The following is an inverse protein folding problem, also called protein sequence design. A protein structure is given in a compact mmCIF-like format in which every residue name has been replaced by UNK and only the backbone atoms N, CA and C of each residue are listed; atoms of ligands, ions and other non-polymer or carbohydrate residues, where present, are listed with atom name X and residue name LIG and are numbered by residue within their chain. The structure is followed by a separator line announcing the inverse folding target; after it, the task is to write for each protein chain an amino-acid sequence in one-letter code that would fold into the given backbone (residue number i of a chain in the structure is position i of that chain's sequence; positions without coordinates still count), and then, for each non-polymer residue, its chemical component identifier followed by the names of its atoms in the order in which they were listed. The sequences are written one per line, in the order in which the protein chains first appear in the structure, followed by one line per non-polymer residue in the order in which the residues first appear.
data_IF_087585628580
#
_entry.id   IF_087585628580
#
_cell.length_a   1.000
_cell.length_b   1.000
_cell.length_c   1.000
_cell.angle_alpha   90.00
_cell.angle_beta   90.00
_cell.angle_gamma   90.00
#
_symmetry.space_group_name_H-M   'P 1'
#
loop_
_entity.id
_entity.type
_entity.pdbx_description
1 polymer ?
#
# COMPACT_ATOMS: atom_id res chain seq x y z
N UNK A 1 18.46 -20.32 -26.38
CA UNK A 1 18.43 -18.81 -26.41
C UNK A 1 18.30 -18.62 -24.79
N UNK A 2 19.00 -18.82 -24.04
CA UNK A 2 18.26 -18.30 -22.53
C UNK A 2 18.27 -16.74 -22.55
N UNK A 3 16.63 -16.61 -22.77
CA UNK A 3 16.21 -15.33 -22.19
C UNK A 3 16.05 -15.03 -20.51
N UNK A 4 17.49 -14.30 -20.65
CA UNK A 4 18.00 -13.72 -19.08
C UNK A 4 16.44 -13.12 -18.68
N UNK A 5 16.31 -13.53 -17.55
CA UNK A 5 14.66 -13.10 -16.88
C UNK A 5 15.37 -11.59 -15.98
N UNK A 6 15.72 -10.52 -16.47
CA UNK A 6 15.94 -9.30 -15.32
C UNK A 6 14.76 -9.45 -14.74
N UNK A 7 15.66 -10.00 -13.37
CA UNK A 7 15.00 -9.54 -12.10
C UNK A 7 14.40 -8.54 -11.79
N UNK A 8 13.47 -8.03 -10.82
CA UNK A 8 13.04 -6.93 -10.53
C UNK A 8 14.13 -6.67 -9.12
N UNK A 9 15.02 -5.47 -9.23
CA UNK A 9 15.98 -5.42 -8.48
C UNK A 9 15.01 -4.51 -7.64
N UNK A 10 15.92 -3.96 -6.09
CA UNK A 10 15.26 -3.23 -5.42
C UNK A 10 15.32 -1.58 -5.68
N UNK A 11 16.75 -1.01 -6.59
CA UNK A 11 17.24 -0.13 -7.25
C UNK A 11 16.36 0.36 -7.81
N UNK A 12 15.72 -0.56 -8.81
CA UNK A 12 15.11 -0.34 -9.96
C UNK A 12 13.32 -0.18 -9.53
N UNK A 13 12.85 -0.98 -8.38
CA UNK A 13 11.82 -0.79 -8.11
C UNK A 13 11.68 0.50 -7.49
N UNK A 14 12.73 0.88 -6.46
CA UNK A 14 13.13 1.99 -5.28
C UNK A 14 13.06 3.12 -6.56
N UNK A 15 13.62 3.26 -7.55
CA UNK A 15 13.76 4.18 -8.39
C UNK A 15 12.67 4.68 -9.08
N UNK A 16 11.89 3.70 -9.05
CA UNK A 16 10.37 4.05 -9.97
C UNK A 16 9.60 4.79 -8.89
N UNK A 17 9.67 4.40 -7.77
CA UNK A 17 9.15 4.49 -6.71
C UNK A 17 8.70 6.04 -6.21
N UNK A 18 10.12 6.41 -6.30
CA UNK A 18 11.03 8.04 -6.13
C UNK A 18 10.39 8.69 -7.30
N UNK A 19 10.97 8.47 -8.25
CA UNK A 19 10.13 9.20 -9.59
C UNK A 19 8.75 9.42 -9.46
N UNK A 20 8.15 8.52 -9.01
CA UNK A 20 6.65 8.39 -8.99
C UNK A 20 6.01 9.75 -8.09
N UNK A 21 6.57 9.67 -6.36
CA UNK A 21 6.67 10.26 -5.72
C UNK A 21 6.93 11.92 -5.64
N UNK A 22 8.09 11.80 -6.56
CA UNK A 22 8.16 13.52 -7.31
C UNK A 22 6.96 13.48 -8.46
N UNK A 23 6.57 12.78 -9.06
CA UNK A 23 5.69 13.38 -10.09
C UNK A 23 4.55 13.93 -9.47
N UNK A 24 3.85 13.01 -8.53
CA UNK A 24 2.41 12.69 -7.66
C UNK A 24 2.30 13.57 -6.36
N UNK A 25 3.15 13.96 -5.95
CA UNK A 25 3.01 14.07 -4.36
C UNK A 25 3.68 15.88 -4.71
N UNK A 26 3.18 16.67 -4.58
CA UNK A 26 3.60 18.39 -4.34
C UNK A 26 5.22 18.17 -3.81
N UNK A 27 6.17 19.33 -3.96
CA UNK A 27 7.37 19.28 -3.27
C UNK A 27 6.79 20.50 -2.37
N UNK A 28 7.05 20.02 -0.66
CA UNK A 28 6.91 20.96 0.25
C UNK A 28 5.37 21.24 0.52
N UNK A 29 4.72 21.05 1.84
CA UNK A 29 3.98 21.60 2.84
C UNK A 29 3.48 23.15 2.31
N UNK A 30 2.32 22.53 1.56
CA UNK A 30 1.60 24.44 1.44
C UNK A 30 0.87 24.55 2.97
N UNK A 31 1.41 25.71 3.29
CA UNK A 31 0.89 26.67 4.68
C UNK A 31 1.36 25.85 5.51
N UNK A 32 2.34 25.43 6.34
CA UNK A 32 3.34 24.52 7.42
C UNK A 32 3.62 25.69 7.81
N UNK A 33 3.34 26.44 9.34
CA UNK A 33 4.19 27.54 9.50
C UNK A 33 5.94 27.20 10.16
N UNK A 34 6.10 28.10 9.56
CA UNK A 34 8.04 27.96 9.98
C UNK A 34 7.93 27.44 11.85
N UNK A 35 7.21 28.29 12.24
CA UNK A 35 6.87 27.53 13.85
C UNK A 35 6.82 26.07 14.25
N UNK A 36 5.68 25.57 13.61
CA UNK A 36 5.37 24.24 12.98
C UNK A 36 6.69 23.01 12.82
N UNK A 37 7.16 23.81 11.89
CA UNK A 37 8.14 22.69 10.96
C UNK A 37 8.93 22.94 12.12
N UNK A 38 9.74 24.55 13.02
CA UNK A 38 10.70 24.00 14.12
C UNK A 38 10.56 23.16 15.27
N UNK A 39 9.13 23.01 15.36
CA UNK A 39 9.27 22.31 16.61
C UNK A 39 9.12 21.02 16.18
N UNK A 40 8.39 20.45 15.16
CA UNK A 40 8.41 18.86 14.91
C UNK A 40 10.24 18.83 14.15
N UNK A 41 11.30 19.24 13.94
CA UNK A 41 12.03 19.23 13.99
C UNK A 41 13.11 19.34 15.09
N UNK A 42 13.11 19.87 16.22
CA UNK A 42 13.04 19.61 17.32
C UNK A 42 12.97 18.73 18.15
N UNK A 43 11.63 18.25 18.00
CA UNK A 43 11.28 16.68 18.66
C UNK A 43 11.98 15.68 17.97
N UNK A 44 11.98 15.22 16.56
CA UNK A 44 12.25 14.69 16.41
C UNK A 44 14.31 14.48 16.63
N UNK A 45 15.02 15.31 16.68
CA UNK A 45 16.11 15.49 16.91
C UNK A 45 16.34 15.53 18.36
N UNK A 46 15.29 16.07 19.20
CA UNK A 46 15.62 15.67 20.75
C UNK A 46 15.39 13.88 20.85
N UNK A 47 14.58 13.24 20.36
CA UNK A 47 13.96 11.85 20.22
C UNK A 47 15.62 11.00 19.89
N UNK A 48 15.69 11.80 18.95
CA UNK A 48 17.57 10.88 18.24
C UNK A 48 18.60 11.04 19.33
N UNK A 49 18.49 12.02 19.91
CA UNK A 49 19.77 12.20 21.14
C UNK A 49 19.12 11.82 22.45
N UNK A 50 17.86 11.46 22.76
CA UNK A 50 18.00 10.50 23.70
C UNK A 50 18.00 9.43 23.34
N UNK A 51 17.53 8.64 22.11
CA UNK A 51 18.29 7.23 22.32
C UNK A 51 19.68 7.11 22.17
N UNK A 52 20.71 7.83 21.06
CA UNK A 52 21.90 8.02 21.13
C UNK A 52 22.42 7.64 23.10
N UNK A 53 21.81 8.74 23.40
CA UNK A 53 22.18 9.39 25.61
C UNK A 53 22.09 7.57 25.64
N UNK A 54 21.10 7.35 25.93
CA UNK A 54 20.55 6.05 26.60
C UNK A 54 21.17 5.00 25.80
N UNK A 55 21.15 4.20 24.37
CA UNK A 55 21.70 2.93 24.50
C UNK A 55 23.58 3.47 24.04
N UNK A 56 24.21 4.23 24.53
CA UNK A 56 25.27 5.14 24.77
C UNK A 56 26.11 4.28 23.09
N UNK A 57 25.47 5.26 22.16
CA UNK A 57 25.19 4.59 20.69
C UNK A 57 27.33 5.24 20.39
N UNK A 58 27.81 4.24 19.66
CA UNK A 58 29.16 4.82 19.58
C UNK A 58 29.84 5.21 17.81
N UNK A 59 30.63 6.13 18.53
CA UNK A 59 30.94 6.48 16.80
C UNK A 59 31.21 5.75 15.51
N UNK A 60 31.39 4.31 15.92
CA UNK A 60 31.33 3.26 14.94
C UNK A 60 29.67 2.96 14.26
N UNK A 61 28.41 2.92 15.21
CA UNK A 61 27.51 3.05 14.91
C UNK A 61 27.19 4.07 14.35
N UNK A 62 27.51 4.98 14.86
CA UNK A 62 26.88 6.06 13.98
C UNK A 62 27.24 6.41 12.79
N UNK A 63 28.61 6.20 12.47
CA UNK A 63 29.17 5.91 11.17
C UNK A 63 28.43 4.98 10.18
N UNK A 64 27.96 4.04 10.73
CA UNK A 64 27.63 2.94 10.38
C UNK A 64 26.15 3.73 9.77
N UNK A 65 25.10 3.86 10.71
CA UNK A 65 24.00 4.33 10.42
C UNK A 65 23.65 5.27 9.28
N UNK A 66 24.62 6.60 9.47
CA UNK A 66 25.11 7.73 8.65
C UNK A 66 25.03 7.14 6.77
N UNK A 67 26.40 5.69 6.86
CA UNK A 67 26.60 5.11 5.78
C UNK A 67 24.98 4.29 5.29
N UNK A 68 24.10 4.05 6.34
CA UNK A 68 22.93 3.43 5.38
C UNK A 68 22.05 4.34 4.75
N UNK A 69 21.90 5.58 5.81
CA UNK A 69 21.15 6.46 5.43
C UNK A 69 21.97 7.24 3.89
N UNK A 70 22.83 7.36 3.55
CA UNK A 70 23.39 7.62 2.43
C UNK A 70 23.04 6.54 1.54
N UNK A 71 22.85 5.21 1.55
CA UNK A 71 22.98 4.14 0.57
C UNK A 71 21.28 3.80 0.60
N UNK A 72 20.50 4.38 1.64
CA UNK A 72 18.86 4.59 1.54
C UNK A 72 18.54 5.29 -0.03
N UNK A 73 19.28 6.90 0.26
CA UNK A 73 19.06 6.96 -1.04
C UNK A 73 19.43 7.29 -2.29
N UNK A 74 20.84 6.35 -2.48
CA UNK A 74 21.32 5.96 -3.64
C UNK A 74 20.48 4.52 -4.10
N UNK A 75 20.05 3.66 -3.50
CA UNK A 75 18.93 2.73 -3.94
C UNK A 75 17.65 3.14 -4.27
N UNK A 76 17.28 4.55 -3.83
CA UNK A 76 16.27 4.90 -4.02
C UNK A 76 14.69 4.48 -2.82
N UNK A 77 15.42 4.06 -1.85
CA UNK A 77 14.15 3.69 -0.83
C UNK A 77 13.35 4.63 -0.37
N UNK A 78 13.50 5.90 -0.36
CA UNK A 78 12.99 6.66 0.42
C UNK A 78 11.99 6.21 1.08
N UNK A 79 10.96 6.43 0.13
CA UNK A 79 9.45 5.97 -0.25
C UNK A 79 9.21 4.31 0.30
N UNK A 80 10.05 3.97 0.10
CA UNK A 80 9.88 2.09 0.75
C UNK A 80 9.66 2.27 1.80
N UNK A 81 10.75 2.78 2.82
CA UNK A 81 11.59 2.75 3.86
C UNK A 81 10.13 3.57 5.04
N UNK A 82 9.86 4.81 4.62
CA UNK A 82 9.19 5.66 5.01
C UNK A 82 7.59 4.86 5.18
N UNK A 83 7.29 4.11 4.16
CA UNK A 83 6.37 3.82 4.09
C UNK A 83 6.26 2.70 4.77
N UNK A 84 6.78 1.44 4.79
CA UNK A 84 7.20 0.10 5.49
C UNK A 84 6.99 0.61 7.09
N UNK A 85 8.11 1.73 7.43
CA UNK A 85 8.48 1.80 9.33
C UNK A 85 7.93 3.13 9.81
N UNK A 86 7.06 4.01 8.85
CA UNK A 86 6.41 4.98 9.47
C UNK A 86 5.00 5.36 9.26
N UNK A 87 4.79 5.03 7.74
CA UNK A 87 3.31 5.57 7.39
C UNK A 87 2.00 5.34 8.08
N UNK A 88 2.14 4.23 8.76
CA UNK A 88 0.91 3.42 9.48
C UNK A 88 0.86 4.32 10.49
N UNK A 89 1.63 4.81 10.92
CA UNK A 89 1.49 5.95 11.96
C UNK A 89 0.87 7.51 11.62
N UNK A 90 1.26 7.76 10.40
CA UNK A 90 1.18 8.66 9.76
C UNK A 90 -0.71 9.03 9.69
N UNK A 91 -0.94 7.39 9.02
CA UNK A 91 -2.49 7.45 8.78
C UNK A 91 -3.31 6.90 9.96
N UNK A 92 -2.65 6.23 10.92
CA UNK A 92 -3.58 6.38 12.30
C UNK A 92 -4.24 7.59 12.24
N UNK A 93 -3.25 8.57 12.23
CA UNK A 93 -3.37 10.14 13.20
C UNK A 93 -4.16 10.56 11.82
N UNK A 94 -4.21 10.14 10.67
CA UNK A 94 -4.67 11.48 9.62
C UNK A 94 -6.02 10.69 9.14
N UNK A 95 -6.63 9.67 9.84
CA UNK A 95 -7.87 8.97 10.17
C UNK A 95 -8.81 8.50 11.35
N UNK A 96 -8.20 9.29 12.29
CA UNK A 96 -8.73 9.30 13.58
C UNK A 96 -10.07 9.62 13.65
N UNK A 97 -10.18 10.46 12.89
CA UNK A 97 -11.74 10.69 12.80
C UNK A 97 -13.22 10.14 11.91
N UNK A 98 -12.53 9.13 11.36
CA UNK A 98 -13.27 8.29 10.57
C UNK A 98 -14.15 7.93 11.32
N UNK A 99 -15.24 7.63 10.70
CA UNK A 99 -16.58 6.63 11.23
C UNK A 99 -16.87 5.33 10.71
N UNK A 100 -16.48 5.88 9.59
CA UNK A 100 -16.80 4.81 7.80
C UNK A 100 -15.40 4.01 8.21
N UNK A 101 -15.57 3.37 6.98
CA UNK A 101 -14.26 2.15 6.74
C UNK A 101 -12.72 2.30 7.59
N UNK A 102 -12.43 1.64 8.05
CA UNK A 102 -11.02 2.16 8.57
C UNK A 102 -9.94 2.51 7.35
N UNK A 103 -8.87 3.72 7.67
CA UNK A 103 -7.89 2.98 6.75
C UNK A 103 -6.71 1.90 6.87
N UNK A 104 -5.81 2.36 5.91
CA UNK A 104 -4.55 1.76 6.01
C UNK A 104 -3.44 2.33 4.87
N UNK A 105 -1.74 2.06 4.92
CA UNK A 105 -1.20 2.89 4.39
C UNK A 105 -1.61 2.43 2.45
N UNK A 106 -0.86 3.55 2.07
CA UNK A 106 -0.97 3.25 0.40
C UNK A 106 0.14 2.44 -0.03
N UNK A 107 0.95 2.03 0.35
CA UNK A 107 2.44 1.83 0.01
C UNK A 107 2.95 2.56 -1.24
N UNK A 108 4.15 2.00 -2.02
CA UNK A 108 4.97 2.63 -2.74
C UNK A 108 4.47 2.71 -4.56
N UNK A 109 3.09 1.51 -4.42
CA UNK A 109 2.76 1.12 -5.57
C UNK A 109 1.67 1.79 -6.33
N UNK A 110 0.93 2.55 -5.61
CA UNK A 110 -0.13 3.01 -6.58
C UNK A 110 -0.20 3.53 -7.92
N UNK A 111 -1.12 3.78 -8.81
CA UNK A 111 -0.60 3.94 -10.11
C UNK A 111 -1.79 4.92 -10.22
N UNK A 112 -2.30 6.19 -10.96
CA UNK A 112 -3.39 6.63 -10.91
C UNK A 112 -4.28 5.98 -12.97
N UNK A 113 -5.28 6.40 -12.94
CA UNK A 113 -5.74 6.57 -14.09
C UNK A 113 -6.07 4.89 -14.79
N UNK A 114 -5.80 4.05 -13.74
CA UNK A 114 -5.98 2.44 -13.99
C UNK A 114 -7.43 2.20 -14.54
N UNK A 115 -7.49 1.35 -16.12
CA UNK A 115 -8.74 1.37 -16.68
C UNK A 115 -9.51 1.14 -16.32
N UNK A 116 -10.87 1.97 -16.89
CA UNK A 116 -12.55 1.97 -16.04
C UNK A 116 -13.00 0.51 -16.47
N UNK A 117 -13.72 -0.22 -15.44
CA UNK A 117 -14.23 -1.36 -15.73
C UNK A 117 -16.03 -1.80 -15.72
N UNK A 118 -16.48 -0.50 -15.26
CA UNK A 118 -17.72 -0.40 -14.50
C UNK A 118 -17.91 -0.84 -13.67
N UNK A 119 -19.49 -0.87 -13.80
CA UNK A 119 -20.03 -1.32 -12.17
C UNK A 119 -19.49 -3.27 -12.26
N UNK A 120 -19.43 -3.83 -13.44
CA UNK A 120 -19.28 -5.33 -13.25
C UNK A 120 -18.00 -5.64 -13.85
N UNK A 121 -16.88 -5.88 -13.46
CA UNK A 121 -15.99 -6.56 -15.01
C UNK A 121 -14.66 -6.89 -14.11
N UNK A 122 -13.87 -6.90 -14.73
CA UNK A 122 -12.44 -7.75 -14.04
C UNK A 122 -11.49 -6.75 -14.31
N UNK A 123 -10.16 -7.20 -13.38
CA UNK A 123 -8.83 -6.66 -13.78
C UNK A 123 -8.23 -7.03 -14.81
N UNK A 124 -7.46 -6.00 -16.01
CA UNK A 124 -6.43 -6.56 -17.04
C UNK A 124 -5.55 -8.04 -16.02
N UNK A 125 -5.66 -8.98 -16.64
CA UNK A 125 -4.72 -10.02 -16.50
C UNK A 125 -3.71 -11.16 -17.46
N UNK A 126 -2.94 -11.47 -17.08
CA UNK A 126 -2.53 -12.64 -18.24
C UNK A 126 -3.34 -13.41 -18.95
N UNK A 127 -2.86 -14.10 -19.82
CA UNK A 127 -3.49 -15.28 -20.71
C UNK A 127 -3.49 -16.30 -19.60
N UNK A 128 -2.32 -16.44 -19.00
CA UNK A 128 -1.46 -17.32 -17.95
C UNK A 128 -2.01 -17.09 -17.22
N UNK A 129 -2.62 -16.07 -16.09
CA UNK A 129 -2.47 -15.69 -14.12
C UNK A 129 -2.71 -16.50 -13.73
N UNK A 130 -1.39 -16.73 -13.11
CA UNK A 130 -1.61 -17.68 -11.66
C UNK A 130 -2.32 -17.10 -10.35
N UNK A 131 -3.26 -18.14 -9.86
CA UNK A 131 -3.39 -17.84 -8.48
C UNK A 131 -5.09 -18.45 -8.28
N UNK A 132 -5.42 -17.85 -7.14
CA UNK A 132 -7.21 -18.71 -7.23
C UNK A 132 -7.92 -17.55 -7.57
N UNK A 133 -9.12 -17.64 -8.69
CA UNK A 133 -9.81 -16.56 -9.11
C UNK A 133 -10.50 -16.74 -7.93
N UNK A 134 -11.10 -14.89 -7.88
CA UNK A 134 -11.61 -13.97 -6.67
C UNK A 134 -12.63 -13.40 -7.00
N UNK A 135 -14.04 -13.42 -6.95
CA UNK A 135 -15.29 -12.58 -7.11
C UNK A 135 -15.25 -11.95 -6.23
N UNK A 136 -15.21 -10.89 -6.04
CA UNK A 136 -15.76 -9.89 -4.83
C UNK A 136 -16.78 -9.13 -5.25
N UNK A 137 -17.53 -9.11 -3.88
CA UNK A 137 -18.98 -8.14 -4.55
C UNK A 137 -19.24 -7.03 -3.34
N UNK A 138 -19.44 -5.72 -3.49
CA UNK A 138 -19.56 -5.18 -2.38
C UNK A 138 -20.40 -3.91 -3.11
N UNK A 139 -20.90 -2.74 -2.01
CA UNK A 139 -21.70 -1.78 -1.86
C UNK A 139 -20.85 -0.04 -0.88
N UNK A 140 -21.27 0.47 -2.28
CA UNK A 140 -20.22 1.77 -1.27
C UNK A 140 -21.84 3.00 -0.85
N UNK A 141 -21.54 3.13 0.36
CA UNK A 141 -22.06 3.79 1.06
C UNK A 141 -21.91 4.68 2.32
N UNK A 142 -22.74 5.81 2.06
CA UNK A 142 -22.48 6.85 3.58
C UNK A 142 -22.67 6.63 4.66
N UNK A 143 -21.74 6.77 5.50
CA UNK A 143 -22.19 7.09 7.08
C UNK A 143 -23.30 6.95 7.96
N UNK A 144 -24.46 7.68 6.95
CA UNK A 144 -25.86 7.48 7.03
C UNK A 144 -26.80 6.49 6.25
N UNK A 145 -25.66 5.56 5.43
CA UNK A 145 -26.11 4.44 4.89
C UNK A 145 -27.09 4.62 3.66
N UNK A 146 -27.25 5.51 3.00
CA UNK A 146 -27.31 6.24 1.89
C UNK A 146 -26.34 5.46 0.69
N UNK A 147 -26.64 4.89 -0.61
CA UNK A 147 -26.20 4.79 -1.30
C UNK A 147 -24.93 5.49 -2.14
N UNK A 148 -24.12 5.14 -2.41
CA UNK A 148 -23.02 5.96 -3.09
C UNK A 148 -22.86 5.64 -4.58
N UNK A 149 -24.12 6.19 -5.54
CA UNK A 149 -24.17 6.25 -6.62
C UNK A 149 -22.84 6.61 -7.41
N UNK A 150 -22.14 6.19 -8.67
CA UNK A 150 -20.92 6.48 -9.07
C UNK A 150 -20.12 6.67 -8.51
N UNK A 151 -19.62 6.20 -7.14
CA UNK A 151 -18.27 5.81 -6.18
C UNK A 151 -17.44 5.04 -7.27
N UNK A 152 -15.88 5.49 -6.81
CA UNK A 152 -14.91 4.65 -7.84
C UNK A 152 -14.35 4.13 -6.82
N UNK A 153 -13.45 2.34 -7.02
CA UNK A 153 -13.07 1.40 -6.30
C UNK A 153 -11.67 1.23 -7.11
N UNK A 154 -10.64 1.88 -6.94
CA UNK A 154 -9.58 1.24 -7.61
C UNK A 154 -8.83 0.60 -7.33
N UNK A 155 -8.24 -0.52 -7.98
CA UNK A 155 -7.95 -1.73 -7.33
C UNK A 155 -6.54 -1.97 -7.46
N UNK A 156 -5.46 -2.48 -7.13
CA UNK A 156 -4.05 -2.89 -7.66
C UNK A 156 -3.67 -3.95 -6.04
N UNK A 157 -3.12 -5.31 -7.07
CA UNK A 157 -2.54 -5.64 -6.15
C UNK A 157 -0.72 -6.48 -6.63
N UNK A 158 -0.34 -7.58 -6.23
CA UNK A 158 0.66 -8.29 -6.84
C UNK A 158 0.05 -9.31 -7.17
N UNK A 159 1.13 -10.01 -7.88
CA UNK A 159 0.69 -11.25 -8.77
C UNK A 159 0.86 -12.10 -7.81
N UNK A 160 1.30 -13.63 -8.37
CA UNK A 160 1.35 -15.03 -7.88
C UNK A 160 3.31 -15.52 -7.26
N UNK A 161 3.77 -14.36 -7.78
CA UNK A 161 5.53 -14.00 -7.70
C UNK A 161 5.47 -13.14 -6.85
N UNK A 162 4.29 -12.17 -6.90
CA UNK A 162 4.75 -11.13 -5.26
C UNK A 162 5.06 -9.54 -6.07
N UNK A 163 5.07 -9.38 -7.63
CA UNK A 163 5.45 -8.44 -8.15
C UNK A 163 4.06 -7.57 -8.63
N UNK A 164 4.18 -6.35 -8.55
CA UNK A 164 3.36 -5.18 -9.26
C UNK A 164 3.66 -5.00 -10.78
N UNK A 165 2.70 -4.49 -11.28
CA UNK A 165 2.72 -4.19 -12.90
C UNK A 165 3.45 -2.71 -12.93
N UNK A 166 4.26 -2.49 -13.95
CA UNK A 166 4.96 -0.95 -13.86
C UNK A 166 6.23 -0.89 -13.03
N UNK A 167 6.18 -1.38 -11.99
CA UNK A 167 7.63 -1.49 -11.16
C UNK A 167 8.50 -2.96 -11.35
N UNK A 168 8.03 -4.06 -12.15
CA UNK A 168 8.80 -4.93 -11.96
C UNK A 168 8.60 -5.58 -13.71
N UNK A 169 9.92 -5.74 -14.30
CA UNK A 169 9.33 -6.52 -16.42
C UNK A 169 9.08 -7.25 -16.21
N UNK A 170 8.61 -7.48 -17.50
CA UNK A 170 8.29 -8.65 -18.08
C UNK A 170 6.46 -8.54 -18.06
N UNK A 171 5.62 -7.43 -17.12
CA UNK A 171 4.25 -7.51 -16.84
C UNK A 171 3.65 -6.77 -17.59
N UNK A 172 2.20 -7.24 -18.11
CA UNK A 172 1.75 -6.27 -18.65
C UNK A 172 1.25 -4.82 -18.06
N UNK A 173 1.42 -3.31 -18.43
CA UNK A 173 0.93 -1.93 -17.74
C UNK A 173 0.00 -2.23 -16.62
N UNK A 174 -1.19 -2.82 -17.01
CA UNK A 174 -2.21 -2.62 -16.57
C UNK A 174 -2.62 -3.92 -15.73
N UNK A 175 -1.80 -4.75 -15.74
CA UNK A 175 -1.77 -6.28 -14.69
C UNK A 175 -2.14 -5.91 -13.39
N UNK A 176 -3.84 -6.82 -13.25
CA UNK A 176 -3.99 -6.80 -11.90
C UNK A 176 -4.44 -5.37 -11.52
N UNK A 177 -4.85 -4.50 -12.30
CA UNK A 177 -4.85 -2.56 -11.81
C UNK A 177 -6.12 -2.21 -12.64
N UNK A 178 -7.15 -1.93 -11.85
CA UNK A 178 -8.29 -1.10 -12.45
C UNK A 178 -9.14 -0.48 -11.97
N UNK A 179 -9.59 0.18 -12.15
CA UNK A 179 -11.00 1.26 -11.48
C UNK A 179 -12.49 0.83 -11.73
N UNK A 180 -13.28 0.78 -11.18
CA UNK A 180 -14.86 0.44 -10.86
C UNK A 180 -15.31 1.45 -10.94
N UNK A 181 -16.88 1.99 -11.23
CA UNK A 181 -17.73 2.77 -11.52
C UNK A 181 -18.65 1.88 -10.52
N UNK A 182 -18.98 2.26 -9.45
CA UNK A 182 -20.59 1.55 -8.31
C UNK A 182 -21.81 2.30 -9.38
N UNK A 183 -22.60 0.90 -9.32
CA UNK A 183 -24.43 1.35 -9.73
C UNK A 183 -25.06 2.43 -9.12
N UNK A 184 -26.07 2.48 -9.48
CA UNK A 184 -27.41 3.71 -9.20
C UNK A 184 -27.39 3.18 -7.72
N UNK A 185 -27.03 2.09 -7.15
CA UNK A 185 -27.68 1.21 -6.08
C UNK A 185 -26.29 1.31 -5.27
N UNK A 186 -25.27 1.74 -5.59
CA UNK A 186 -23.72 1.33 -4.87
C UNK A 186 -22.86 0.43 -5.42
N UNK A 187 -23.62 -0.84 -5.84
CA UNK A 187 -23.04 -1.94 -6.06
C UNK A 187 -22.03 -2.02 -6.75
N UNK A 188 -21.44 -2.90 -6.47
CA UNK A 188 -20.00 -3.13 -7.64
C UNK A 188 -19.33 -4.91 -7.81
N UNK A 189 -19.18 -5.56 -8.49
CA UNK A 189 -18.52 -6.86 -8.98
C UNK A 189 -17.26 -6.63 -9.36
N UNK A 190 -16.47 -7.11 -8.63
CA UNK A 190 -14.62 -7.08 -9.32
C UNK A 190 -14.14 -8.65 -9.33
N UNK A 191 -13.71 -9.07 -10.64
CA UNK A 191 -12.99 -10.32 -10.67
C UNK A 191 -11.60 -9.96 -10.87
N UNK A 192 -10.87 -10.90 -10.30
CA UNK A 192 -8.97 -10.78 -10.28
C UNK A 192 -8.69 -11.90 -9.60
N UNK A 193 -7.89 -12.48 -8.83
CA UNK A 193 -7.09 -13.22 -8.61
C UNK A 193 -6.60 -12.91 -7.05
N UNK A 194 -6.40 -13.82 -6.15
CA UNK A 194 -6.22 -13.97 -4.74
C UNK A 194 -4.65 -13.52 -5.51
N UNK A 195 -4.24 -12.63 -4.21
CA UNK A 195 -2.38 -12.23 -4.46
C UNK A 195 -2.10 -13.20 -3.49
N UNK A 196 -0.87 -13.40 -4.08
CA UNK A 196 0.28 -14.06 -2.92
C UNK A 196 0.75 -12.81 -1.59
N UNK A 197 1.14 -13.55 -0.85
CA UNK A 197 2.08 -13.03 0.55
C UNK A 197 2.99 -12.38 -1.06
N UNK A 198 4.07 -11.40 -0.36
CA UNK A 198 5.08 -10.96 -0.99
C UNK A 198 6.19 -10.48 0.40
N UNK A 199 7.55 -10.57 -0.29
CA UNK A 199 8.70 -9.67 0.27
C UNK A 199 8.56 -8.13 -0.50
N UNK A 200 9.14 -7.44 0.70
CA UNK A 200 9.97 -6.19 0.27
C UNK A 200 11.15 -6.28 -0.40
N UNK A 201 11.33 -5.30 -1.36
CA UNK A 201 12.89 -5.54 -2.06
C UNK A 201 14.09 -5.93 -0.73
N UNK A 202 14.93 -6.94 -0.75
CA UNK A 202 16.14 -7.40 0.30
C UNK A 202 17.22 -7.08 -0.55
N UNK A 203 17.65 -7.01 -1.89
CA UNK A 203 19.08 -6.34 -2.20
C UNK A 203 19.16 -4.92 -2.05
N UNK A 204 18.24 -4.19 -1.70
CA UNK A 204 18.35 -2.98 -1.32
C UNK A 204 19.14 -2.37 0.24
N UNK A 205 19.03 -1.08 0.80
CA UNK A 205 19.37 -0.60 1.88
C UNK A 205 18.59 -1.16 3.28
N UNK A 206 17.30 -0.82 2.82
CA UNK A 206 15.95 -2.16 3.92
C UNK A 206 16.26 -3.13 3.90
N UNK A 207 16.48 -4.03 2.68
CA UNK A 207 16.50 -5.27 2.96
C UNK A 207 18.23 -5.55 3.94
N UNK A 208 19.71 -4.41 4.25
CA UNK A 208 20.11 -4.55 4.57
C UNK A 208 19.81 -4.49 5.75
N UNK A 209 19.06 -3.47 6.56
CA UNK A 209 18.62 -3.65 7.86
C UNK A 209 17.71 -4.32 8.34
N UNK A 210 17.09 -4.71 7.51
CA UNK A 210 15.94 -6.40 8.19
C UNK A 210 17.38 -7.72 8.41
N UNK A 211 18.24 -7.88 7.59
CA UNK A 211 19.43 -8.88 7.35
C UNK A 211 19.85 -8.61 8.81
N UNK A 212 20.23 -6.98 9.14
CA UNK A 212 21.02 -6.83 10.16
C UNK A 212 20.71 -6.70 11.56
N UNK A 213 19.22 -6.55 11.58
CA UNK A 213 18.24 -6.53 12.46
C UNK A 213 17.73 -7.92 13.21
N UNK A 214 17.86 -8.70 11.88
CA UNK A 214 16.92 -10.63 12.04
C UNK A 214 15.71 -9.98 11.72
N UNK A 215 14.72 -9.17 10.99
CA UNK A 215 13.77 -9.28 11.00
C UNK A 215 13.42 -9.98 9.35
N UNK A 216 12.30 -10.51 9.78
CA UNK A 216 11.74 -10.54 7.88
C UNK A 216 11.05 -9.62 7.02
N UNK A 217 11.11 -10.00 5.67
CA UNK A 217 10.88 -9.04 4.78
C UNK A 217 9.36 -9.07 4.10
N UNK A 218 8.83 -10.04 5.11
CA UNK A 218 7.29 -10.10 4.20
C UNK A 218 5.96 -9.16 4.87
N UNK A 219 5.09 -9.03 4.09
CA UNK A 219 3.90 -8.97 3.68
C UNK A 219 2.96 -9.75 3.57
N UNK A 220 1.60 -9.99 4.54
CA UNK A 220 0.69 -11.68 3.96
C UNK A 220 -0.10 -10.58 2.55
N UNK A 221 -0.68 -11.30 1.83
CA UNK A 221 -1.40 -11.33 1.00
C UNK A 221 -2.39 -10.01 0.85
N UNK A 222 -2.64 -9.05 0.23
CA UNK A 222 -3.36 -8.00 0.23
C UNK A 222 -3.52 -7.33 -0.72
N UNK A 223 -5.33 -7.06 -0.48
CA UNK A 223 -5.64 -5.98 -1.67
C UNK A 223 -5.69 -4.49 -1.66
N UNK A 224 -4.71 -3.57 -2.37
CA UNK A 224 -4.96 -2.33 -2.32
C UNK A 224 -6.10 -1.92 -3.00
N UNK A 225 -6.83 -0.85 -1.55
CA UNK A 225 -7.73 0.11 -2.45
C UNK A 225 -7.49 1.36 -2.31
N UNK A 226 -8.21 2.37 -3.10
CA UNK A 226 -8.81 3.81 -3.32
C UNK A 226 -10.17 3.81 -3.59
N UNK A 227 -11.34 4.34 -2.39
CA UNK A 227 -12.29 4.66 -2.94
C UNK A 227 -12.58 6.35 -2.72
N UNK A 228 -13.56 6.37 -3.50
CA UNK A 228 -14.06 7.82 -3.69
C UNK A 228 -15.43 7.84 -3.85
N UNK A 229 -16.18 8.94 -3.70
CA UNK A 229 -17.63 9.55 -4.00
C UNK A 229 -17.56 11.04 -3.97
N UNK A 230 -18.20 11.74 -4.67
CA UNK A 230 -18.85 13.09 -4.96
C UNK A 230 -18.87 13.24 -3.26
N UNK A 231 -18.07 14.40 -3.11
CA UNK A 231 -18.75 14.84 -1.11
C UNK A 231 -18.57 14.03 -0.28
N UNK A 232 -17.79 13.22 -0.44
CA UNK A 232 -17.29 12.30 0.17
C UNK A 232 -15.45 12.02 0.62
N UNK A 233 -14.87 12.21 1.43
CA UNK A 233 -13.66 11.43 2.06
C UNK A 233 -12.78 10.33 1.42
N UNK A 234 -12.12 10.26 0.40
CA UNK A 234 -11.72 9.48 -0.17
C UNK A 234 -10.85 8.75 1.34
N UNK A 235 -11.12 7.23 0.93
CA UNK A 235 -10.36 5.81 2.23
C UNK A 235 -9.48 5.40 0.94
N UNK A 236 -8.07 5.40 1.39
CA UNK A 236 -7.32 4.49 1.21
C UNK A 236 -6.97 3.17 2.31
N UNK A 237 -7.38 2.05 1.72
CA UNK A 237 -6.71 0.98 2.21
C UNK A 237 -6.39 -0.03 1.92
N UNK A 238 -6.19 -1.18 2.34
CA UNK A 238 -5.81 -2.49 2.34
C UNK A 238 -6.89 -3.54 2.82
N UNK A 239 -7.15 -4.77 2.34
CA UNK A 239 -7.98 -5.96 2.46
C UNK A 239 -6.79 -7.21 2.46
N UNK A 240 -6.98 -7.64 3.82
CA UNK A 240 -6.63 -9.30 4.38
C UNK A 240 -6.95 -10.47 3.70
N UNK A 241 -6.18 -11.05 3.76
CA UNK A 241 -7.08 -12.93 3.91
C UNK A 241 -6.71 -13.53 5.29
N UNK A 242 -7.37 -14.18 5.71
CA UNK A 242 -7.41 -14.96 7.26
C UNK A 242 -6.75 -15.99 6.63
N UNK A 243 -5.78 -16.12 7.87
CA UNK A 243 -4.62 -17.41 8.09
C UNK A 243 -3.45 -17.17 7.33
N UNK A 244 -3.29 -16.04 6.46
CA UNK A 244 -2.01 -15.98 5.89
C UNK A 244 -0.67 -15.77 7.32
N UNK A 245 0.67 -16.09 7.15
CA UNK A 245 1.56 -16.66 8.03
C UNK A 245 1.69 -15.10 8.45
N UNK A 246 1.66 -14.09 7.72
CA UNK A 246 2.11 -12.54 8.38
C UNK A 246 1.10 -11.85 8.73
N UNK A 247 -0.23 -12.30 8.75
CA UNK A 247 -0.72 -11.15 9.59
C UNK A 247 -0.55 -10.56 10.77
N UNK A 248 -0.22 -11.62 11.72
CA UNK A 248 0.13 -10.78 13.29
C UNK A 248 1.71 -10.28 13.34
N UNK A 249 2.51 -10.30 12.28
CA UNK A 249 3.66 -10.29 12.16
C UNK A 249 4.17 -9.19 10.92
N UNK A 250 3.00 -8.40 10.01
CA UNK A 250 3.39 -7.77 8.85
C UNK A 250 4.58 -6.67 9.25
N UNK A 251 5.52 -7.01 8.62
CA UNK A 251 6.73 -5.76 8.46
C UNK A 251 6.19 -4.59 8.31
N UNK A 252 4.95 -4.39 7.65
CA UNK A 252 4.77 -2.63 7.37
C UNK A 252 3.88 -2.25 8.29
N UNK A 253 3.21 -3.36 9.22
CA UNK A 253 2.30 -3.11 10.84
C UNK A 253 1.29 -2.42 9.84
N UNK A 254 0.21 -2.85 8.98
CA UNK A 254 -0.11 -2.86 8.43
C UNK A 254 -1.74 -2.78 8.47
N UNK A 255 -1.66 -4.47 9.01
CA UNK A 255 -2.74 -5.27 9.42
C UNK A 255 -4.08 -4.57 10.39
N UNK A 256 -4.77 -4.64 9.67
CA UNK A 256 -5.81 -4.03 10.75
C UNK A 256 -7.48 -5.13 11.39
N UNK A 257 -7.70 -5.64 11.94
CA UNK A 257 -8.57 -6.71 12.47
C UNK A 257 -9.80 -6.62 11.52
N UNK A 258 -10.60 -5.02 11.48
CA UNK A 258 -12.06 -4.51 10.57
C UNK A 258 -11.36 -4.51 8.75
N UNK A 259 -10.00 -5.19 8.28
CA UNK A 259 -9.79 -5.31 7.27
C UNK A 259 -9.08 -6.58 6.61
N UNK A 260 -10.17 -7.38 7.39
CA UNK A 260 -9.99 -8.94 7.37
C UNK A 260 -10.82 -9.53 6.42
N UNK A 261 -10.66 -10.03 5.59
CA UNK A 261 -12.13 -10.71 4.52
C UNK A 261 -12.20 -12.16 4.94
N UNK A 262 -13.24 -12.09 4.45
CA UNK A 262 -13.95 -13.38 4.76
C UNK A 262 -14.69 -14.56 3.84
N UNK A 263 -13.50 -15.05 2.95
CA UNK A 263 -13.48 -16.02 1.03
C UNK A 263 -14.37 -16.76 2.11
N UNK A 264 -15.27 -16.89 1.05
CA UNK A 264 -16.24 -18.15 0.72
C UNK A 264 -15.42 -18.84 -0.91
N UNK A 265 -15.22 -20.50 -0.75
CA UNK A 265 -14.86 -21.47 -1.37
C UNK A 265 -15.84 -21.32 -2.61
N UNK A 266 -16.46 -20.64 -3.86
CA UNK A 266 -16.75 -21.32 -4.50
C UNK A 266 -16.34 -22.13 -5.74
N UNK A 267 -17.23 -22.89 -7.22
CA UNK A 267 -16.97 -23.38 -8.34
C UNK A 267 -15.82 -22.70 -8.44
N UNK A 268 -14.38 -23.02 -8.98
CA UNK A 268 -13.81 -22.30 -9.81
C UNK A 268 -12.83 -21.13 -8.93
N UNK A 269 -13.29 -21.26 -7.51
CA UNK A 269 -12.51 -19.90 -6.85
C UNK A 269 -12.77 -19.73 -5.41
N UNK A 270 -13.12 -18.44 -5.20
CA UNK A 270 -13.06 -17.99 -4.05
C UNK A 270 -13.94 -16.27 -4.46
N UNK A 271 -15.24 -16.19 -3.41
CA UNK A 271 -16.05 -14.95 -3.50
C UNK A 271 -15.62 -14.62 -1.94
N UNK A 272 -15.59 -12.92 -2.03
CA UNK A 272 -15.72 -12.14 -1.20
C UNK A 272 -16.94 -11.07 -0.92
N UNK A 273 -17.70 -10.96 0.26
CA UNK A 273 -18.77 -9.45 0.17
C UNK A 273 -17.59 -8.70 0.94
N UNK A 274 -17.51 -7.87 0.65
CA UNK A 274 -17.17 -6.50 1.20
C UNK A 274 -17.23 -5.54 0.62
N UNK A 275 -18.28 -4.25 1.58
CA UNK A 275 -18.30 -2.71 0.70
C UNK A 275 -17.66 -1.84 1.59
N UNK A 276 -17.47 -1.15 1.35
CA UNK A 276 -17.40 0.96 1.96
C UNK A 276 -18.04 1.66 2.45
N UNK A 277 -18.08 2.23 3.52
CA UNK A 277 -18.39 2.87 4.14
C UNK A 277 -17.71 4.51 4.51
N UNK A 278 -18.32 5.47 3.54
CA UNK A 278 -16.92 6.71 3.17
C UNK A 278 -17.80 7.74 4.30
N UNK A 279 -17.01 8.43 5.01
CA UNK A 279 -17.45 9.52 5.32
C UNK A 279 -17.74 10.73 4.47
N UNK A 280 -18.51 11.54 5.15
CA UNK A 280 -18.87 12.94 3.92
C UNK A 280 -17.84 13.94 4.79
N UNK A 281 -17.35 14.44 3.20
CA UNK A 281 -16.33 15.69 3.09
C UNK A 281 -16.54 16.80 3.89
N UNK A 282 -15.75 17.37 4.62
CA UNK A 282 -16.09 18.45 5.39
C UNK A 282 -16.16 19.83 4.37
N UNK A 283 -17.56 20.45 4.60
CA UNK A 283 -18.21 21.29 4.18
C UNK A 283 -17.13 22.99 4.29
#
# INVERSE_FOLDING_TARGET
MTTAHDSATAAASGASATERFKSDKPSGVSDTPPERVSLLARSVLDAVHSTIREHKVTYDEFNALKAWLISVGEDGEWPLFLDVWVEHVVEDVATEHREGNKGTIEGPYYVPDAPEQGASGSVPIRDDEPGTPLTWKGRVTSTDGSALAGAKVELWHADADGYYSQFAPGIPEWNLRASFTADADGNFEIRTVRPAPYQIPTDGACGKLIAAAGWHAWRPAHLHVKVSAPGHEQLTAQLYFPGDAHNDDDIASAVKPELMLDPKRVDGGEAIDYGFVLDPAAT
#
